data_IF_864215892158
#
_entry.id   IF_864215892158
#
_cell.length_a   1.000
_cell.length_b   1.000
_cell.length_c   1.000
_cell.angle_alpha   90.00
_cell.angle_beta   90.00
_cell.angle_gamma   90.00
#
_symmetry.space_group_name_H-M   'P 1'
#
loop_
_entity.id
_entity.type
_entity.pdbx_description
1 polymer ?
#
# COMPACT_ATOMS: atom_id res chain seq x y z
N UNK A 1 53.52 48.55 46.90
CA UNK A 1 52.58 47.44 46.86
C UNK A 1 51.75 47.54 47.10
N UNK A 2 50.77 47.84 46.57
CA UNK A 2 49.13 47.40 46.49
C UNK A 2 48.53 46.67 45.46
N UNK A 3 48.24 45.54 46.19
CA UNK A 3 47.18 44.71 45.48
C UNK A 3 45.53 45.41 45.06
N UNK A 4 45.58 45.60 43.75
CA UNK A 4 44.03 45.54 43.54
C UNK A 4 43.32 44.48 43.28
N UNK A 5 42.29 44.52 44.29
CA UNK A 5 41.58 43.16 44.15
C UNK A 5 40.60 44.14 43.16
N UNK A 6 40.64 42.82 42.02
CA UNK A 6 39.33 43.06 40.67
C UNK A 6 38.01 42.63 41.19
N UNK A 7 36.74 43.10 40.92
CA UNK A 7 35.22 42.78 41.74
C UNK A 7 35.31 41.86 40.58
N UNK A 8 34.50 41.31 41.11
CA UNK A 8 33.81 39.26 40.55
C UNK A 8 32.90 39.76 39.69
N UNK A 9 32.59 39.33 38.31
CA UNK A 9 31.93 39.15 37.36
C UNK A 9 30.79 39.86 36.68
N UNK A 10 31.02 40.74 36.17
CA UNK A 10 30.21 41.05 35.14
C UNK A 10 29.12 40.23 34.91
N UNK A 11 27.75 41.22 35.20
CA UNK A 11 26.34 40.35 34.96
C UNK A 11 25.78 39.89 33.65
N UNK A 12 25.24 38.80 33.53
CA UNK A 12 24.50 38.68 32.29
C UNK A 12 23.59 39.57 32.00
N UNK A 13 23.40 40.09 30.74
CA UNK A 13 22.30 41.11 30.40
C UNK A 13 20.61 40.48 30.72
N UNK A 14 19.92 41.12 31.00
CA UNK A 14 18.40 40.74 31.84
C UNK A 14 17.66 40.52 30.46
N UNK A 15 18.26 41.10 28.97
CA UNK A 15 17.77 40.67 28.17
C UNK A 15 17.82 39.29 27.56
N UNK A 16 18.58 38.89 27.76
CA UNK A 16 19.48 37.10 27.56
C UNK A 16 18.94 36.26 28.63
N UNK A 17 18.34 36.29 29.66
CA UNK A 17 17.68 35.51 30.68
C UNK A 17 16.42 35.61 30.07
N UNK A 18 16.15 36.93 29.90
CA UNK A 18 14.06 36.73 29.50
C UNK A 18 14.33 35.82 28.23
N UNK A 19 14.70 35.96 27.30
CA UNK A 19 14.91 35.44 25.79
C UNK A 19 14.96 33.41 26.18
N UNK A 20 15.62 33.52 27.35
CA UNK A 20 16.10 32.06 27.33
C UNK A 20 14.99 31.66 28.05
N UNK A 21 14.65 32.58 29.09
CA UNK A 21 13.12 31.86 29.76
C UNK A 21 11.54 31.67 28.50
N UNK A 22 11.78 32.60 27.80
CA UNK A 22 10.55 32.23 26.44
C UNK A 22 11.09 31.12 25.78
N UNK A 23 12.33 30.88 25.54
CA UNK A 23 12.32 29.54 24.80
C UNK A 23 12.22 27.87 25.78
N UNK A 24 13.19 28.32 26.77
CA UNK A 24 12.66 27.18 27.79
C UNK A 24 11.06 26.69 27.69
N UNK A 25 9.84 27.79 27.96
CA UNK A 25 8.77 27.55 28.25
C UNK A 25 8.01 27.31 26.76
N UNK A 26 8.25 27.90 25.82
CA UNK A 26 7.96 27.53 24.69
C UNK A 26 8.38 26.09 24.21
N UNK A 27 9.32 25.20 24.28
CA UNK A 27 9.96 23.78 24.36
C UNK A 27 9.28 22.93 25.33
N UNK A 28 9.08 23.76 26.62
CA UNK A 28 7.33 22.82 27.46
C UNK A 28 6.51 22.41 26.99
N UNK A 29 5.90 23.93 26.61
CA UNK A 29 4.54 24.15 25.84
C UNK A 29 4.24 23.01 24.71
N UNK A 30 5.39 23.05 23.44
CA UNK A 30 5.39 22.51 22.60
C UNK A 30 5.40 20.70 23.08
N UNK A 31 6.42 20.62 23.88
CA UNK A 31 6.12 18.95 24.82
C UNK A 31 5.00 18.71 25.15
N UNK A 32 4.27 19.46 25.70
CA UNK A 32 3.28 18.96 26.31
C UNK A 32 1.95 18.92 25.30
N UNK A 33 1.91 19.83 24.73
CA UNK A 33 1.20 19.75 23.14
C UNK A 33 1.31 18.08 22.67
N UNK A 34 2.21 18.07 22.39
CA UNK A 34 2.72 16.95 21.59
C UNK A 34 2.66 15.80 22.40
N UNK A 35 3.03 15.25 23.51
CA UNK A 35 2.34 14.20 24.85
C UNK A 35 0.51 14.49 24.63
N UNK A 36 0.17 15.68 24.47
CA UNK A 36 -1.60 15.52 24.91
C UNK A 36 -2.16 15.21 23.43
N UNK A 37 -1.56 15.61 22.62
CA UNK A 37 -2.42 15.06 20.84
C UNK A 37 -1.42 13.54 20.93
N UNK A 38 -0.47 13.12 21.57
CA UNK A 38 -0.35 11.55 21.31
C UNK A 38 -0.85 10.65 22.08
N UNK A 39 -1.45 11.28 22.95
CA UNK A 39 -2.19 10.54 24.17
C UNK A 39 -3.57 10.21 23.67
N UNK A 40 -4.79 11.31 23.12
CA UNK A 40 -5.90 11.38 22.53
C UNK A 40 -5.74 10.75 21.42
N UNK A 41 -5.04 10.88 20.44
CA UNK A 41 -5.04 9.82 19.51
C UNK A 41 -5.05 8.41 20.08
N UNK A 42 -4.04 8.15 20.72
CA UNK A 42 -3.95 6.99 21.22
C UNK A 42 -5.37 6.09 21.37
N UNK A 43 -5.91 7.35 22.82
CA UNK A 43 -6.97 6.84 23.20
C UNK A 43 -8.48 6.55 21.99
N UNK A 44 -8.63 7.81 21.49
CA UNK A 44 -9.36 7.44 20.19
C UNK A 44 -9.15 6.46 18.87
N UNK A 45 -7.91 5.96 19.09
CA UNK A 45 -7.78 4.57 17.87
C UNK A 45 -7.87 3.52 18.96
N UNK A 46 -7.59 3.15 20.30
CA UNK A 46 -8.32 1.97 20.78
C UNK A 46 -9.71 2.05 21.01
N UNK A 47 -10.26 3.43 21.40
CA UNK A 47 -11.76 3.72 21.53
C UNK A 47 -12.13 2.93 20.09
N UNK A 48 -11.88 3.05 18.75
CA UNK A 48 -12.30 3.10 17.45
C UNK A 48 -12.53 1.05 17.71
N UNK A 49 -11.69 0.06 17.91
CA UNK A 49 -11.81 -1.40 18.12
C UNK A 49 -13.04 -1.69 18.99
N UNK A 50 -14.07 -1.80 18.10
CA UNK A 50 -15.35 -2.55 18.51
C UNK A 50 -15.52 -3.79 18.79
N UNK A 51 -16.72 -4.31 18.94
CA UNK A 51 -17.36 -5.77 18.79
C UNK A 51 -17.23 -6.25 17.47
N UNK A 52 -17.84 -4.97 16.36
CA UNK A 52 -18.13 -5.15 14.98
C UNK A 52 -16.90 -4.71 14.13
N UNK A 53 -15.75 -4.88 14.72
CA UNK A 53 -14.14 -4.68 14.03
C UNK A 53 -14.33 -5.96 13.82
N UNK A 54 -14.13 -6.21 12.22
CA UNK A 54 -13.64 -7.57 11.70
C UNK A 54 -12.51 -7.36 12.38
N UNK A 55 -11.95 -9.24 11.82
CA UNK A 55 -10.46 -9.69 12.04
C UNK A 55 -9.73 -9.07 11.37
N UNK A 56 -9.90 -8.76 10.07
CA UNK A 56 -8.73 -8.53 9.44
C UNK A 56 -8.36 -6.66 9.60
N UNK A 57 -9.54 -6.24 9.82
CA UNK A 57 -9.35 -4.88 10.76
C UNK A 57 -8.74 -4.46 11.63
N UNK A 58 -9.28 -5.39 12.95
CA UNK A 58 -8.91 -5.84 13.73
C UNK A 58 -7.02 -5.59 13.80
N UNK A 59 -6.73 -6.79 13.03
CA UNK A 59 -5.12 -7.23 12.69
C UNK A 59 -4.39 -6.30 11.89
N UNK A 60 -4.71 -5.69 11.72
CA UNK A 60 -4.16 -4.08 10.66
C UNK A 60 -4.27 -3.22 12.03
N UNK A 61 -5.40 -3.27 12.63
CA UNK A 61 -4.93 -1.83 14.01
C UNK A 61 -3.91 -2.75 14.75
N UNK A 62 -3.81 -3.93 15.35
CA UNK A 62 -2.94 -4.78 16.15
C UNK A 62 -1.22 -4.06 15.55
N UNK A 63 -1.31 -4.55 13.97
CA UNK A 63 -0.14 -4.26 13.12
C UNK A 63 0.08 -2.74 13.19
N UNK A 64 -0.47 -1.87 13.40
CA UNK A 64 -0.40 -0.42 13.47
C UNK A 64 0.32 -0.03 15.08
N UNK A 65 -0.61 -0.86 15.75
CA UNK A 65 -0.28 -0.89 17.32
C UNK A 65 1.58 -0.90 17.71
N UNK A 66 1.61 -1.67 17.19
CA UNK A 66 2.89 -2.50 17.06
C UNK A 66 4.17 -1.89 16.15
N UNK A 67 3.64 -0.42 15.06
CA UNK A 67 4.53 0.30 14.52
C UNK A 67 4.97 -0.98 13.20
N UNK A 68 4.57 -2.00 12.89
CA UNK A 68 5.02 -2.91 12.01
C UNK A 68 4.21 -2.16 10.33
N UNK A 69 2.75 -1.97 10.84
CA UNK A 69 2.34 -1.31 10.18
C UNK A 69 2.15 -0.46 8.84
N UNK A 70 2.90 -0.82 7.72
CA UNK A 70 3.13 -0.20 6.93
C UNK A 70 1.33 0.65 5.96
N UNK A 71 0.92 1.40 6.18
CA UNK A 71 -0.03 1.94 5.25
C UNK A 71 0.60 1.88 3.86
N UNK A 72 -0.08 1.27 3.10
CA UNK A 72 0.16 0.82 1.45
C UNK A 72 1.21 1.89 1.37
N UNK A 73 2.53 2.08 0.76
CA UNK A 73 3.16 3.48 0.70
C UNK A 73 2.77 3.53 -0.49
N UNK A 74 3.06 5.16 -0.64
CA UNK A 74 2.74 6.11 -1.48
C UNK A 74 3.58 5.46 -2.69
N UNK A 75 2.97 4.73 -3.72
CA UNK A 75 2.99 4.26 -4.68
C UNK A 75 4.39 5.96 -5.51
N UNK A 76 5.45 5.79 -5.11
CA UNK A 76 6.50 6.87 -5.98
C UNK A 76 7.05 6.05 -7.24
N UNK A 77 6.46 6.36 -8.02
CA UNK A 77 7.42 6.02 -9.54
C UNK A 77 8.53 7.27 -9.78
N UNK A 78 10.07 6.33 -10.13
CA UNK A 78 10.99 7.13 -10.45
C UNK A 78 11.20 7.04 -12.05
N UNK A 79 10.68 7.86 -12.65
CA UNK A 79 11.55 7.63 -14.39
C UNK A 79 12.29 8.74 -14.48
N UNK A 80 13.50 8.21 -14.70
CA UNK A 80 14.91 8.82 -14.80
C UNK A 80 14.77 9.71 -13.28
N UNK A 81 15.29 11.12 -13.68
CA UNK A 81 15.18 12.20 -12.48
C UNK A 81 13.46 12.63 -11.99
N UNK A 82 12.57 12.41 -12.46
CA UNK A 82 11.57 12.45 -12.42
C UNK A 82 10.85 11.49 -11.43
N UNK A 83 9.93 11.81 -9.88
CA UNK A 83 9.40 11.46 -9.01
C UNK A 83 7.46 11.65 -9.75
N UNK A 84 7.18 10.30 -9.63
CA UNK A 84 5.64 10.85 -9.65
C UNK A 84 5.01 10.21 -8.77
N UNK A 85 4.18 10.80 -7.79
CA UNK A 85 3.42 10.73 -6.58
C UNK A 85 2.23 10.25 -6.80
N UNK A 86 1.28 11.33 -7.80
CA UNK A 86 -0.01 11.42 -8.25
C UNK A 86 -0.20 9.80 -8.69
N UNK A 87 -1.53 9.43 -8.55
CA UNK A 87 -1.75 7.90 -9.71
C UNK A 87 -2.20 8.47 -10.92
N UNK A 88 -2.73 9.22 -11.33
CA UNK A 88 -2.52 9.62 -13.13
C UNK A 88 -1.32 9.70 -13.35
N UNK A 89 -0.43 10.37 -12.92
CA UNK A 89 0.73 10.71 -13.45
C UNK A 89 1.78 9.29 -13.64
N UNK A 90 1.50 8.48 -12.26
CA UNK A 90 2.08 7.05 -12.24
C UNK A 90 1.33 6.12 -13.71
N UNK A 91 0.27 6.43 -13.77
CA UNK A 91 -0.56 5.62 -14.94
C UNK A 91 0.18 5.85 -16.28
N UNK A 92 -0.02 7.13 -16.79
CA UNK A 92 0.68 7.63 -17.98
C UNK A 92 1.88 7.56 -17.93
N UNK A 93 2.94 7.68 -16.75
CA UNK A 93 4.47 7.54 -17.17
C UNK A 93 4.43 5.66 -17.46
N UNK A 94 3.78 5.16 -16.68
CA UNK A 94 3.58 3.69 -16.99
C UNK A 94 3.42 3.20 -18.54
N UNK A 95 2.11 3.91 -18.97
CA UNK A 95 1.32 3.83 -20.52
C UNK A 95 2.62 4.53 -21.14
N UNK A 96 2.97 5.47 -21.27
CA UNK A 96 4.07 5.88 -22.12
C UNK A 96 5.07 4.87 -22.37
N UNK A 97 6.25 4.10 -20.99
CA UNK A 97 7.03 3.35 -21.32
C UNK A 97 6.45 1.98 -22.19
N UNK A 98 5.44 1.43 -21.82
CA UNK A 98 4.83 0.64 -22.54
C UNK A 98 4.58 1.23 -23.98
N UNK A 99 4.35 2.48 -24.34
CA UNK A 99 4.08 2.45 -25.60
C UNK A 99 5.68 2.75 -26.59
N UNK A 100 6.31 3.24 -25.97
CA UNK A 100 7.75 2.97 -26.31
C UNK A 100 8.31 1.98 -26.34
N UNK A 101 8.03 1.04 -25.53
CA UNK A 101 8.66 -0.61 -26.01
C UNK A 101 7.98 -1.26 -26.78
N UNK A 102 6.97 -0.91 -27.10
CA UNK A 102 5.73 -1.47 -27.82
C UNK A 102 5.69 -1.05 -29.37
N UNK A 103 6.08 0.30 -29.28
CA UNK A 103 6.81 1.00 -30.61
C UNK A 103 7.69 0.22 -31.45
N UNK A 104 7.65 0.86 -33.23
CA UNK A 104 8.05 -0.36 -34.03
C UNK A 104 9.30 0.01 -34.36
N UNK A 105 10.18 1.32 -33.90
CA UNK A 105 11.68 1.60 -34.31
C UNK A 105 12.48 0.48 -33.52
N UNK A 106 12.70 -0.27 -32.23
CA UNK A 106 13.20 -1.21 -32.04
C UNK A 106 13.29 -2.53 -32.30
N UNK A 107 12.38 -2.84 -32.99
CA UNK A 107 12.47 -3.94 -34.10
C UNK A 107 13.03 -4.23 -34.85
N UNK A 108 13.63 -5.69 -35.43
CA UNK A 108 14.52 -5.95 -36.42
C UNK A 108 13.20 -5.87 -37.89
N UNK A 109 13.53 -5.52 -38.79
CA UNK A 109 12.62 -5.68 -39.92
C UNK A 109 12.11 -7.13 -40.66
N UNK A 110 12.74 -8.02 -40.06
CA UNK A 110 12.06 -9.55 -40.00
C UNK A 110 10.45 -9.56 -38.93
N UNK A 111 11.17 -9.18 -37.68
CA UNK A 111 9.68 -9.36 -37.16
C UNK A 111 8.52 -8.17 -36.97
N UNK A 112 9.27 -7.01 -37.88
CA UNK A 112 8.11 -6.06 -38.25
C UNK A 112 7.25 -6.64 -39.36
N UNK A 113 8.07 -7.45 -40.43
CA UNK A 113 6.91 -7.89 -41.21
C UNK A 113 6.16 -8.91 -40.90
N UNK A 114 6.08 -9.42 -39.74
CA UNK A 114 5.23 -10.49 -39.19
C UNK A 114 4.25 -10.17 -38.19
N UNK A 115 4.71 -9.04 -37.27
CA UNK A 115 3.70 -7.86 -36.36
C UNK A 115 2.77 -7.38 -37.47
N UNK A 116 2.90 -6.55 -38.32
CA UNK A 116 2.02 -5.39 -38.94
C UNK A 116 0.87 -6.17 -39.71
N UNK A 117 1.08 -7.64 -39.62
CA UNK A 117 0.11 -8.19 -40.84
C UNK A 117 -1.19 -8.86 -39.63
N UNK A 118 -0.17 -9.49 -38.78
CA UNK A 118 -0.98 -10.03 -37.55
C UNK A 118 -1.84 -8.95 -36.70
N UNK A 119 -1.25 -7.46 -36.80
CA UNK A 119 -2.03 -6.59 -35.54
C UNK A 119 -2.84 -6.26 -37.02
N UNK A 120 -2.83 -6.13 -37.74
CA UNK A 120 -4.08 -5.84 -38.49
C UNK A 120 -5.18 -6.60 -39.14
N UNK A 121 -5.01 -8.36 -38.80
CA UNK A 121 -5.72 -8.82 -38.64
C UNK A 121 -7.06 -8.83 -37.64
N UNK A 122 -8.28 -8.57 -37.79
CA UNK A 122 -9.52 -7.85 -36.76
C UNK A 122 -9.91 -9.41 -36.13
N UNK A 123 -9.87 -8.81 -34.61
CA UNK A 123 -10.15 -9.98 -33.80
C UNK A 123 -11.97 -10.32 -33.76
N UNK A 124 -12.24 -11.35 -34.42
CA UNK A 124 -13.38 -11.55 -34.25
C UNK A 124 -13.78 -12.24 -32.94
N UNK A 125 -14.36 -11.21 -31.69
CA UNK A 125 -14.80 -11.99 -30.52
C UNK A 125 -16.46 -12.57 -30.82
N UNK A 126 -17.07 -12.91 -31.76
CA UNK A 126 -18.43 -13.38 -32.48
C UNK A 126 -18.18 -14.57 -32.61
N UNK A 127 -17.64 -15.79 -31.93
CA UNK A 127 -17.79 -17.18 -32.39
C UNK A 127 -19.35 -17.18 -32.24
N UNK A 128 -19.30 -17.64 -33.71
CA UNK A 128 -20.52 -18.35 -34.44
C UNK A 128 -20.68 -19.94 -34.44
N UNK A 129 -20.14 -20.18 -33.58
CA UNK A 129 -19.83 -21.46 -33.30
C UNK A 129 -20.07 -22.09 -32.03
N UNK A 130 -20.57 -22.57 -31.29
CA UNK A 130 -19.97 -23.11 -30.00
C UNK A 130 -18.83 -24.41 -29.98
N UNK A 131 -17.82 -23.00 -29.08
CA UNK A 131 -16.85 -23.67 -28.69
C UNK A 131 -17.31 -24.69 -27.47
N UNK A 132 -15.66 -25.26 -27.48
CA UNK A 132 -15.54 -26.53 -26.31
C UNK A 132 -15.77 -26.04 -25.03
N UNK A 133 -15.16 -24.49 -24.60
CA UNK A 133 -14.91 -24.24 -23.80
C UNK A 133 -16.38 -23.59 -23.25
N UNK A 134 -17.26 -23.31 -24.05
CA UNK A 134 -18.67 -22.67 -23.65
C UNK A 134 -19.87 -23.91 -23.34
N UNK A 135 -19.21 -25.26 -23.98
CA UNK A 135 -19.99 -26.13 -23.29
C UNK A 135 -20.67 -26.30 -22.28
N UNK A 136 -21.76 -26.64 -22.39
CA UNK A 136 -22.29 -26.86 -20.96
C UNK A 136 -21.33 -27.66 -19.42
N UNK A 137 -21.14 -26.96 -18.34
CA UNK A 137 -20.24 -27.95 -17.35
C UNK A 137 -21.51 -29.10 -16.91
N UNK A 138 -20.48 -29.75 -17.00
CA UNK A 138 -20.75 -31.52 -16.88
C UNK A 138 -20.09 -32.25 -15.30
N UNK A 139 -20.91 -33.05 -14.77
CA UNK A 139 -20.31 -33.74 -13.48
C UNK A 139 -19.52 -33.96 -13.03
N UNK A 140 -18.67 -34.91 -14.35
CA UNK A 140 -17.23 -35.59 -14.63
C UNK A 140 -16.40 -34.37 -14.38
N UNK A 141 -16.35 -33.02 -14.69
CA UNK A 141 -15.72 -31.93 -14.42
C UNK A 141 -15.67 -31.44 -13.20
N UNK A 142 -17.05 -31.42 -12.36
CA UNK A 142 -16.89 -31.66 -10.97
C UNK A 142 -16.30 -32.46 -10.18
N UNK A 143 -16.22 -33.73 -10.24
CA UNK A 143 -15.80 -34.77 -9.70
C UNK A 143 -14.09 -34.77 -9.97
N UNK A 144 -13.52 -33.85 -11.43
CA UNK A 144 -12.10 -33.83 -11.86
C UNK A 144 -11.58 -32.92 -10.64
N UNK A 145 -12.46 -31.67 -10.82
CA UNK A 145 -11.80 -30.43 -9.83
C UNK A 145 -11.83 -31.13 -8.58
N UNK A 146 -12.92 -31.38 -8.25
CA UNK A 146 -12.99 -32.18 -6.52
C UNK A 146 -12.09 -32.97 -6.17
N UNK A 147 -11.11 -33.75 -6.93
CA UNK A 147 -10.90 -34.95 -7.18
C UNK A 147 -9.16 -34.45 -6.79
N UNK A 148 -8.94 -33.29 -7.54
CA UNK A 148 -7.52 -32.49 -7.75
C UNK A 148 -7.35 -31.49 -6.79
N UNK A 149 -8.49 -30.83 -5.90
CA UNK A 149 -8.70 -29.98 -4.51
C UNK A 149 -8.27 -30.47 -3.16
N UNK A 150 -7.22 -29.99 -2.76
CA UNK A 150 -6.30 -29.62 -1.66
C UNK A 150 -7.32 -29.31 -0.10
N UNK A 151 -7.66 -29.79 0.68
CA UNK A 151 -8.39 -29.22 1.99
C UNK A 151 -7.74 -27.76 2.24
N UNK A 152 -8.62 -26.79 2.14
CA UNK A 152 -8.47 -25.49 3.01
C UNK A 152 -9.72 -25.22 3.73
N UNK A 153 -9.11 -24.62 4.79
CA UNK A 153 -10.44 -23.45 5.12
C UNK A 153 -11.66 -23.36 4.46
N UNK A 154 -12.56 -23.51 5.59
CA UNK A 154 -14.13 -23.43 4.76
C UNK A 154 -13.90 -21.75 4.76
N UNK A 155 -15.25 -21.39 3.30
CA UNK A 155 -15.19 -20.34 3.37
C UNK A 155 -16.26 -19.82 4.56
N UNK A 156 -16.73 -18.54 4.54
CA UNK A 156 -18.19 -17.87 5.40
C UNK A 156 -19.02 -18.60 5.17
N UNK A 157 -19.48 -19.14 4.71
CA UNK A 157 -20.69 -20.31 4.08
C UNK A 157 -20.22 -21.60 4.89
N UNK A 158 -19.24 -21.84 5.41
CA UNK A 158 -18.66 -23.01 6.41
C UNK A 158 -18.55 -24.48 5.48
N UNK A 159 -18.65 -24.08 4.27
CA UNK A 159 -18.78 -25.55 3.22
C UNK A 159 -17.14 -25.72 2.93
N UNK A 160 -16.79 -27.43 3.08
CA UNK A 160 -15.20 -27.84 2.87
C UNK A 160 -15.45 -28.33 1.88
N UNK A 161 -14.03 -28.57 1.21
CA UNK A 161 -13.81 -29.78 -0.10
C UNK A 161 -14.42 -30.91 0.62
N UNK A 162 -13.77 -31.11 1.32
CA UNK A 162 -14.23 -32.75 2.06
C UNK A 162 -15.61 -33.03 2.37
N UNK A 163 -16.71 -32.20 2.26
CA UNK A 163 -18.31 -32.16 2.85
C UNK A 163 -18.69 -32.17 1.10
N UNK A 164 -18.12 -31.44 -0.04
CA UNK A 164 -18.50 -31.83 -1.48
C UNK A 164 -18.32 -33.38 -2.33
N UNK A 165 -16.72 -33.77 -1.46
CA UNK A 165 -16.50 -35.03 -1.97
C UNK A 165 -17.36 -36.12 -1.81
N UNK A 166 -18.09 -36.00 -0.30
CA UNK A 166 -18.78 -36.76 0.22
C UNK A 166 -20.44 -36.21 0.41
N UNK A 167 -20.49 -35.50 -1.11
CA UNK A 167 -22.53 -35.67 -0.55
C UNK A 167 -22.88 -36.85 -1.90
N UNK A 168 -23.58 -37.61 -1.17
CA UNK A 168 -24.32 -38.68 -1.64
C UNK A 168 -24.83 -38.19 -3.17
N UNK A 169 -24.66 -38.48 -4.28
CA UNK A 169 -25.29 -38.31 -5.78
C UNK A 169 -26.53 -39.39 -5.47
#
# INVERSE_FOLDING_TARGET
>A
MGLQKKPPFSGQSIVQTFDAFFIKRAKALARRIRRRSQRESWINFISSITSSTSSKQLWKKVKAANGIYCESSFLVLKAGNMTHSAPIDIANTLGHAFAQVSATDPYSPEFVAIKDPSERTPLRFTARSTLPYNSEFRMFELETALSRAHDTSSGPDGITYNMLRHLNT
#
